data_IF_700602564022
#
_entry.id   IF_700602564022
#
_cell.length_a   1.000
_cell.length_b   1.000
_cell.length_c   1.000
_cell.angle_alpha   90.00
_cell.angle_beta   90.00
_cell.angle_gamma   90.00
#
_symmetry.space_group_name_H-M   'P 1'
#
loop_
_entity.id
_entity.type
_entity.pdbx_description
1 polymer ?
#
# COMPACT_ATOMS: atom_id res chain seq x y z
N UNK A 1 -5.29 35.27 -25.09
CA UNK A 1 -6.47 34.36 -25.40
C UNK A 1 -6.63 33.79 -23.85
N UNK A 2 -5.80 33.65 -22.89
CA UNK A 2 -6.28 32.43 -21.87
C UNK A 2 -6.79 33.43 -20.97
N UNK A 3 -7.76 34.54 -20.91
CA UNK A 3 -8.55 34.45 -19.88
C UNK A 3 -10.11 34.18 -20.22
N UNK A 4 -10.50 34.45 -21.39
CA UNK A 4 -11.50 33.29 -21.88
C UNK A 4 -11.79 31.90 -21.67
N UNK A 5 -10.48 31.37 -21.67
CA UNK A 5 -10.30 29.55 -21.30
C UNK A 5 -10.51 29.82 -20.00
N UNK A 6 -10.15 30.48 -19.02
CA UNK A 6 -10.16 30.61 -17.66
C UNK A 6 -12.10 30.81 -17.05
N UNK A 7 -12.04 32.26 -17.65
CA UNK A 7 -13.67 32.43 -17.35
C UNK A 7 -14.47 31.16 -17.91
N UNK A 8 -14.26 30.30 -19.23
CA UNK A 8 -15.14 28.82 -19.45
C UNK A 8 -14.79 28.08 -18.69
N UNK A 9 -13.98 27.98 -17.91
CA UNK A 9 -13.16 26.66 -17.41
C UNK A 9 -14.31 26.83 -16.14
N UNK A 10 -14.00 28.05 -15.40
CA UNK A 10 -14.43 28.89 -14.19
C UNK A 10 -16.47 28.43 -14.05
N UNK A 11 -16.75 28.65 -15.24
CA UNK A 11 -17.95 28.87 -15.65
C UNK A 11 -18.98 27.81 -16.00
N UNK A 12 -17.65 26.19 -16.30
CA UNK A 12 -18.54 24.76 -16.39
C UNK A 12 -18.21 24.58 -14.95
N UNK A 13 -16.95 25.00 -14.06
CA UNK A 13 -17.04 24.02 -12.87
C UNK A 13 -18.28 24.41 -12.12
N UNK A 14 -18.61 25.85 -12.25
CA UNK A 14 -20.07 26.10 -11.66
C UNK A 14 -21.15 25.57 -12.01
N UNK A 15 -21.51 24.96 -13.39
CA UNK A 15 -22.24 24.12 -13.36
C UNK A 15 -22.13 22.79 -13.19
N UNK A 16 -21.06 22.42 -13.04
CA UNK A 16 -20.72 20.61 -12.71
C UNK A 16 -20.44 20.64 -11.51
N UNK A 17 -20.34 21.77 -10.30
CA UNK A 17 -20.83 21.96 -9.21
C UNK A 17 -21.42 20.99 -8.20
N UNK A 18 -21.74 19.84 -8.25
CA UNK A 18 -22.65 19.17 -7.54
C UNK A 18 -23.29 19.75 -5.65
N UNK A 19 -24.37 19.39 -5.41
CA UNK A 19 -24.36 19.49 -3.88
C UNK A 19 -23.37 19.42 -2.94
N UNK A 20 -23.24 20.62 -1.61
CA UNK A 20 -22.78 20.17 -0.56
C UNK A 20 -22.83 18.81 0.13
N UNK A 21 -23.53 17.91 -0.32
CA UNK A 21 -23.82 16.52 0.09
C UNK A 21 -22.76 16.10 -0.94
N UNK A 22 -22.60 15.75 -2.13
CA UNK A 22 -21.73 15.10 -3.06
C UNK A 22 -20.22 16.14 -2.75
N UNK A 23 -19.69 17.09 -2.52
CA UNK A 23 -18.75 17.57 -2.26
C UNK A 23 -17.87 16.94 -0.77
N UNK A 24 -18.86 16.78 0.28
CA UNK A 24 -18.82 16.45 1.70
C UNK A 24 -18.42 14.79 1.46
N UNK A 25 -18.94 13.99 0.37
CA UNK A 25 -18.36 12.35 -0.06
C UNK A 25 -17.61 12.48 -0.46
N UNK A 26 -17.15 13.47 -1.59
CA UNK A 26 -15.43 13.34 -2.48
C UNK A 26 -14.45 13.76 -1.31
N UNK A 27 -14.82 14.60 0.07
CA UNK A 27 -13.73 14.78 0.57
C UNK A 27 -13.61 13.24 1.85
N UNK A 28 -15.03 12.96 2.38
CA UNK A 28 -14.67 11.49 3.08
C UNK A 28 -13.81 10.60 2.26
N UNK A 29 -13.93 10.54 0.95
CA UNK A 29 -12.97 9.52 0.28
C UNK A 29 -11.50 9.65 0.38
N UNK A 30 -10.90 11.07 0.39
CA UNK A 30 -10.00 11.42 1.28
C UNK A 30 -9.50 10.80 2.30
N UNK A 31 -7.84 10.27 2.23
CA UNK A 31 -7.59 9.75 3.47
C UNK A 31 -6.21 9.65 3.44
N UNK A 32 -5.11 9.96 2.21
CA UNK A 32 -3.61 9.99 2.19
C UNK A 32 -3.38 11.60 2.01
N UNK A 33 -2.79 12.16 2.76
CA UNK A 33 -2.77 13.77 2.37
C UNK A 33 -1.18 14.18 2.42
N UNK A 34 -0.96 14.68 1.47
CA UNK A 34 0.14 15.61 1.23
C UNK A 34 0.73 16.51 2.24
N UNK A 35 1.90 16.33 2.76
CA UNK A 35 2.22 17.16 3.98
C UNK A 35 2.34 18.60 3.06
N UNK A 36 2.32 19.75 3.36
CA UNK A 36 2.87 20.90 3.04
C UNK A 36 3.91 21.30 3.23
N UNK A 37 4.87 21.65 2.10
CA UNK A 37 6.39 21.90 2.36
C UNK A 37 6.93 22.88 3.74
N UNK A 38 6.17 23.47 3.71
CA UNK A 38 6.40 24.55 5.07
C UNK A 38 6.45 23.66 6.37
N UNK A 39 5.89 22.19 6.13
CA UNK A 39 5.83 21.46 7.96
C UNK A 39 7.16 20.51 7.36
N UNK A 40 7.45 20.05 5.87
CA UNK A 40 8.03 18.59 5.48
C UNK A 40 9.56 19.71 5.57
N UNK A 41 9.59 20.64 5.26
CA UNK A 41 11.01 21.37 5.88
C UNK A 41 11.89 21.78 6.77
N UNK A 42 10.32 21.42 7.66
CA UNK A 42 11.39 21.76 9.16
C UNK A 42 11.71 20.47 9.70
N UNK A 43 11.61 18.98 9.24
CA UNK A 43 12.51 17.95 9.35
C UNK A 43 11.79 17.02 8.45
N UNK A 44 12.27 17.29 7.07
CA UNK A 44 12.93 15.96 5.88
C UNK A 44 12.55 14.77 6.18
N UNK A 45 13.46 14.00 7.25
CA UNK A 45 13.14 12.87 7.83
C UNK A 45 12.34 12.19 8.78
N UNK A 46 11.77 12.91 9.39
CA UNK A 46 10.26 12.69 9.93
C UNK A 46 9.07 12.24 8.60
N UNK A 47 8.92 13.08 7.97
CA UNK A 47 8.14 12.84 6.57
C UNK A 47 8.49 11.90 5.33
N UNK A 48 9.72 11.85 4.81
CA UNK A 48 10.31 11.16 4.34
C UNK A 48 10.40 10.03 4.57
N UNK A 49 10.09 8.59 3.63
CA UNK A 49 10.96 7.04 3.87
C UNK A 49 12.30 7.00 3.45
N UNK A 50 12.70 6.53 4.66
CA UNK A 50 14.26 6.02 3.91
C UNK A 50 14.89 4.84 3.98
N UNK A 51 14.04 4.20 3.63
CA UNK A 51 14.13 2.53 2.99
C UNK A 51 13.09 2.23 2.36
N UNK A 52 12.22 2.11 2.11
CA UNK A 52 10.69 1.84 1.05
C UNK A 52 10.09 2.84 0.86
N UNK A 53 9.46 3.08 -0.30
CA UNK A 53 8.48 4.02 -0.61
C UNK A 53 7.23 2.67 -0.64
N UNK A 54 6.17 3.23 -0.32
CA UNK A 54 4.36 2.63 -0.50
C UNK A 54 3.37 3.65 -0.78
N UNK A 55 3.23 3.13 -2.14
CA UNK A 55 2.17 3.93 -2.78
C UNK A 55 2.92 5.04 -4.05
N UNK A 56 2.11 6.18 -4.59
CA UNK A 56 2.81 6.94 -5.21
C UNK A 56 3.79 8.79 -4.98
N UNK A 57 3.61 8.89 -4.02
CA UNK A 57 4.05 9.75 -3.59
C UNK A 57 5.64 9.80 -3.80
N UNK A 58 6.14 8.74 -3.27
CA UNK A 58 7.94 8.55 -3.34
C UNK A 58 7.97 7.53 -4.44
N UNK A 59 7.22 7.38 -5.26
CA UNK A 59 7.39 6.69 -6.25
C UNK A 59 8.67 6.41 -7.15
N UNK A 60 9.71 5.50 -7.64
CA UNK A 60 11.06 6.52 -8.57
C UNK A 60 12.23 7.20 -7.70
N UNK A 61 11.80 7.19 -6.32
CA UNK A 61 13.00 7.98 -5.66
C UNK A 61 14.17 7.19 -5.26
N UNK A 62 15.38 7.49 -6.28
CA UNK A 62 16.31 7.08 -6.64
C UNK A 62 17.23 6.07 -5.35
N UNK A 63 16.84 6.88 -4.22
CA UNK A 63 17.58 6.17 -3.29
C UNK A 63 16.50 4.87 -2.39
N UNK A 64 15.28 4.78 -2.92
CA UNK A 64 14.57 3.70 -2.31
C UNK A 64 14.20 3.13 -3.59
N UNK A 65 14.63 3.05 -4.83
CA UNK A 65 14.79 2.16 -5.79
C UNK A 65 15.34 0.35 -5.74
N UNK A 66 16.52 -0.08 -5.29
CA UNK A 66 16.90 -0.58 -4.69
C UNK A 66 15.50 -1.61 -3.59
N UNK A 67 14.71 -1.51 -3.02
CA UNK A 67 13.78 -1.98 -2.76
C UNK A 67 12.74 -2.57 -2.97
N UNK A 68 12.60 -2.12 -5.08
CA UNK A 68 12.08 -2.95 -5.99
C UNK A 68 11.60 -4.24 -6.04
N UNK A 69 12.85 -4.51 -6.17
CA UNK A 69 13.61 -6.17 -6.16
C UNK A 69 12.99 -7.10 -5.22
N UNK A 70 13.04 -6.23 -4.04
CA UNK A 70 12.73 -6.94 -2.71
C UNK A 70 11.12 -6.96 -2.57
N UNK A 71 10.33 -5.92 -3.29
CA UNK A 71 9.03 -5.86 -3.00
C UNK A 71 8.54 -7.52 -4.41
N UNK A 72 9.08 -7.25 -5.87
CA UNK A 72 9.14 -8.09 -6.68
C UNK A 72 9.25 -9.56 -6.13
N UNK A 73 10.09 -9.60 -5.19
CA UNK A 73 9.96 -10.91 -4.60
C UNK A 73 8.75 -11.66 -3.74
N UNK A 74 8.99 -10.59 -2.96
CA UNK A 74 7.58 -10.69 -1.82
C UNK A 74 6.14 -11.57 -2.61
N UNK A 75 5.99 -10.08 -3.93
CA UNK A 75 5.06 -10.60 -4.67
C UNK A 75 4.72 -11.88 -4.76
N UNK A 76 6.03 -12.68 -5.50
CA UNK A 76 6.26 -14.05 -6.01
C UNK A 76 6.27 -15.23 -4.56
N UNK A 77 6.27 -14.89 -3.46
CA UNK A 77 6.19 -15.89 -2.41
C UNK A 77 4.31 -15.40 -1.82
N UNK A 78 3.98 -14.42 -2.41
CA UNK A 78 2.74 -14.13 -1.67
C UNK A 78 1.63 -14.81 -2.89
N UNK A 79 1.50 -14.74 -3.99
CA UNK A 79 1.01 -15.43 -4.62
C UNK A 79 1.73 -17.24 -4.78
N UNK A 80 2.92 -17.45 -4.80
CA UNK A 80 2.75 -18.88 -4.08
C UNK A 80 2.41 -19.39 -3.50
N UNK A 81 1.70 -18.88 -2.40
CA UNK A 81 1.54 -19.69 -0.96
C UNK A 81 -0.11 -19.84 -0.95
N UNK A 82 -0.56 -18.23 -1.84
CA UNK A 82 -2.02 -18.23 -1.93
C UNK A 82 -2.21 -19.31 -2.84
N UNK A 83 -1.76 -19.37 -4.14
CA UNK A 83 -1.83 -20.39 -5.56
C UNK A 83 -3.17 -19.22 -6.33
N UNK A 84 -3.77 -18.28 -6.29
CA UNK A 84 -4.30 -17.54 -7.29
C UNK A 84 -3.77 -17.07 -8.54
N UNK A 85 -4.15 -17.33 -9.09
CA UNK A 85 -3.75 -16.70 -10.54
C UNK A 85 -3.55 -15.05 -10.44
N UNK A 86 -2.72 -14.38 -10.84
CA UNK A 86 -1.84 -13.11 -10.59
C UNK A 86 -3.06 -12.09 -11.54
N UNK A 87 -4.16 -12.67 -12.52
CA UNK A 87 -4.79 -12.05 -12.95
C UNK A 87 -6.09 -11.77 -12.04
N UNK A 88 -6.28 -12.33 -10.85
CA UNK A 88 -7.16 -12.19 -10.15
C UNK A 88 -6.93 -10.99 -9.23
N UNK A 89 -5.85 -10.38 -8.90
CA UNK A 89 -5.08 -9.49 -7.95
C UNK A 89 -5.73 -8.23 -8.92
N UNK A 90 -4.85 -8.91 -10.56
CA UNK A 90 -5.32 -7.30 -10.98
C UNK A 90 -6.54 -7.00 -11.48
N UNK A 91 -7.44 -7.79 -11.55
CA UNK A 91 -8.92 -7.74 -11.81
C UNK A 91 -9.42 -7.10 -10.39
N UNK A 92 -9.28 -7.95 -9.33
CA UNK A 92 -9.69 -7.03 -8.08
C UNK A 92 -9.32 -5.34 -7.57
N UNK A 93 -7.78 -5.30 -8.03
CA UNK A 93 -7.41 -3.64 -7.82
C UNK A 93 -7.97 -2.93 -9.18
N UNK A 94 -8.08 -3.08 -10.03
CA UNK A 94 -8.58 -2.67 -11.14
C UNK A 94 -10.41 -1.90 -10.73
N UNK A 95 -10.97 -3.26 -10.17
CA UNK A 95 -12.66 -2.75 -9.85
C UNK A 95 -12.73 -1.49 -9.05
N UNK A 96 -11.59 -1.21 -7.87
CA UNK A 96 -11.50 -0.54 -6.92
C UNK A 96 -10.43 0.50 -7.44
N UNK A 97 -10.28 0.61 -8.64
CA UNK A 97 -8.88 2.16 -8.98
C UNK A 97 -9.41 3.11 -8.40
N UNK A 98 -10.58 3.57 -9.37
CA UNK A 98 -10.74 4.77 -8.75
C UNK A 98 -11.31 5.29 -7.46
N UNK A 99 -11.11 4.71 -6.64
CA UNK A 99 -11.75 4.57 -5.24
C UNK A 99 -9.83 4.95 -4.96
N UNK A 100 -8.95 3.86 -4.81
CA UNK A 100 -7.77 4.06 -4.66
C UNK A 100 -6.87 5.48 -4.98
N UNK A 101 -7.45 5.90 -6.08
CA UNK A 101 -6.99 7.14 -6.67
C UNK A 101 -7.51 8.00 -5.60
N UNK A 102 -8.98 8.65 -5.98
CA UNK A 102 -9.18 9.50 -5.06
C UNK A 102 -8.92 9.53 -3.15
N UNK A 103 -8.57 8.30 -2.89
CA UNK A 103 -7.89 7.96 -1.50
C UNK A 103 -7.09 9.10 -1.30
N UNK A 104 -6.15 9.37 -2.68
CA UNK A 104 -4.80 10.58 -2.35
C UNK A 104 -5.10 11.80 -2.58
N UNK A 105 -5.13 12.95 -1.49
CA UNK A 105 -5.68 14.28 -1.61
C UNK A 105 -5.17 15.15 -2.79
N UNK A 106 -3.46 14.75 -3.51
CA UNK A 106 -2.83 15.01 -4.39
C UNK A 106 -2.12 14.43 -4.91
N UNK A 107 -2.77 13.15 -6.12
CA UNK A 107 -2.25 12.27 -7.00
C UNK A 107 -1.46 13.33 -7.91
N UNK A 108 -0.46 12.37 -8.68
CA UNK A 108 0.05 13.16 -9.70
C UNK A 108 -0.54 12.74 -11.04
N UNK A 109 -0.69 13.79 -12.11
CA UNK A 109 -1.43 13.65 -12.93
C UNK A 109 -0.97 12.24 -13.98
N UNK A 110 0.56 11.78 -13.92
CA UNK A 110 0.78 10.37 -14.65
C UNK A 110 0.34 8.99 -14.00
N UNK A 111 -0.02 9.03 -12.80
CA UNK A 111 -0.78 8.35 -12.47
C UNK A 111 -2.42 8.22 -12.56
N UNK A 112 -3.05 9.23 -13.39
CA UNK A 112 -4.15 9.27 -14.10
C UNK A 112 -4.35 9.02 -15.29
N UNK A 113 -3.14 9.12 -16.12
CA UNK A 113 -2.99 8.51 -17.32
C UNK A 113 -2.29 7.28 -17.75
N UNK A 114 -1.74 6.27 -16.82
CA UNK A 114 -1.51 5.36 -16.17
C UNK A 114 -1.52 4.47 -15.30
N UNK A 115 -3.04 4.26 -15.55
CA UNK A 115 -3.93 3.26 -14.75
C UNK A 115 -3.23 1.90 -14.49
N UNK A 116 -3.10 1.65 -15.50
CA UNK A 116 -2.30 0.12 -15.50
C UNK A 116 -0.43 0.06 -14.78
N UNK A 117 -0.07 0.56 -14.79
CA UNK A 117 1.55 1.08 -14.07
C UNK A 117 0.88 1.42 -12.52
N UNK A 118 -0.23 2.29 -12.29
CA UNK A 118 -0.92 2.65 -10.76
C UNK A 118 -1.13 1.37 -10.26
N UNK A 119 -1.96 0.73 -11.11
CA UNK A 119 -2.68 -0.79 -10.67
C UNK A 119 -1.41 -1.69 -10.31
N UNK A 120 -0.50 -1.71 -10.87
CA UNK A 120 0.93 -2.95 -10.66
C UNK A 120 1.84 -2.28 -9.47
N UNK A 121 2.12 -1.12 -9.18
CA UNK A 121 2.40 -0.23 -7.89
C UNK A 121 1.63 -0.71 -6.93
N UNK A 122 0.44 -0.66 -7.21
CA UNK A 122 -0.59 -0.50 -5.77
C UNK A 122 -0.42 -2.48 -5.34
N UNK A 123 -0.25 -3.26 -6.25
CA UNK A 123 -0.49 -4.71 -5.88
C UNK A 123 1.51 -5.12 -5.71
N UNK A 124 2.25 -4.44 -5.86
CA UNK A 124 3.46 -4.66 -5.12
C UNK A 124 4.01 -4.26 -4.00
N UNK A 125 3.44 -3.06 -3.75
CA UNK A 125 3.62 -2.70 -2.72
C UNK A 125 2.37 -3.36 -1.66
N UNK A 126 1.05 -3.26 -2.16
CA UNK A 126 0.41 -4.25 -0.78
C UNK A 126 0.75 -5.35 -0.81
N UNK A 127 1.26 -6.51 -1.72
CA UNK A 127 1.76 -7.73 -0.57
C UNK A 127 3.05 -7.40 -0.39
N UNK A 128 4.12 -6.52 -0.36
CA UNK A 128 5.24 -6.30 0.35
C UNK A 128 4.78 -5.66 1.51
N UNK A 129 3.85 -4.98 2.05
CA UNK A 129 3.05 -4.59 3.06
C UNK A 129 2.47 -6.00 4.23
N UNK A 130 1.95 -6.43 3.45
CA UNK A 130 1.14 -7.77 4.22
C UNK A 130 2.09 -8.67 4.23
N UNK A 131 3.65 -8.95 3.37
CA UNK A 131 4.36 -9.94 3.69
C UNK A 131 5.09 -9.20 5.28
N UNK A 132 5.51 -8.12 5.39
CA UNK A 132 6.15 -7.48 6.41
C UNK A 132 5.23 -7.85 7.66
N UNK A 133 3.37 -7.28 7.38
CA UNK A 133 2.87 -7.31 8.30
C UNK A 133 2.78 -9.03 9.00
N UNK A 134 2.98 -9.78 8.05
CA UNK A 134 2.81 -11.47 8.34
C UNK A 134 4.26 -11.92 9.13
N UNK A 135 5.41 -11.41 8.55
CA UNK A 135 6.33 -11.27 9.07
C UNK A 135 6.45 -10.84 10.47
N UNK A 136 6.21 -9.55 11.22
CA UNK A 136 5.74 -9.31 12.28
C UNK A 136 5.21 -10.14 13.71
N UNK A 137 3.78 -10.77 12.98
CA UNK A 137 3.22 -11.61 13.56
C UNK A 137 4.13 -13.01 14.20
N UNK A 138 5.10 -13.47 13.62
CA UNK A 138 5.41 -14.68 13.87
C UNK A 138 6.91 -14.52 14.96
N UNK A 139 7.33 -13.70 15.20
CA UNK A 139 8.00 -12.91 16.50
C UNK A 139 6.97 -13.08 17.29
N UNK A 140 6.34 -12.37 18.12
CA UNK A 140 4.90 -12.31 18.77
C UNK A 140 4.53 -14.15 19.57
N UNK A 141 4.94 -15.14 18.76
CA UNK A 141 4.96 -16.05 19.29
C UNK A 141 5.69 -16.75 20.57
N UNK A 142 5.35 -16.19 21.72
CA UNK A 142 5.96 -16.66 22.65
C UNK A 142 6.32 -18.85 22.10
N UNK A 143 7.20 -19.49 22.40
CA UNK A 143 7.82 -20.25 21.95
C UNK A 143 6.87 -22.15 23.14
N UNK A 144 6.21 -21.10 23.35
CA UNK A 144 5.29 -21.90 24.85
C UNK A 144 3.61 -22.77 23.95
N UNK A 145 3.19 -21.74 23.14
CA UNK A 145 2.26 -22.32 21.85
C UNK A 145 2.18 -23.54 20.87
N UNK A 146 2.41 -24.60 21.02
CA UNK A 146 1.82 -25.31 20.12
C UNK A 146 1.95 -24.91 18.47
N UNK A 147 2.76 -25.10 17.55
CA UNK A 147 3.01 -24.71 16.53
C UNK A 147 2.61 -25.35 15.38
N UNK A 148 1.26 -25.88 15.95
CA UNK A 148 0.29 -26.82 15.43
C UNK A 148 -1.09 -25.97 14.69
N UNK A 149 -1.20 -24.12 15.28
CA UNK A 149 -2.24 -23.72 14.71
C UNK A 149 -1.96 -22.55 13.93
N UNK A 150 -0.67 -22.37 13.56
CA UNK A 150 -0.26 -21.51 12.97
C UNK A 150 0.89 -21.78 11.87
N UNK A 151 -0.28 -22.61 10.95
CA UNK A 151 0.71 -22.90 9.56
C UNK A 151 1.39 -22.20 8.94
N UNK A 152 1.98 -21.32 9.23
CA UNK A 152 2.99 -20.63 8.41
C UNK A 152 4.29 -20.80 8.70
N UNK A 153 4.69 -21.82 7.97
CA UNK A 153 5.73 -22.06 7.36
C UNK A 153 6.44 -20.50 6.41
N UNK A 154 7.23 -19.95 7.40
CA UNK A 154 8.10 -19.68 6.56
C UNK A 154 9.28 -20.02 5.30
N UNK A 155 8.80 -19.49 4.34
CA UNK A 155 8.76 -19.98 3.05
C UNK A 155 9.90 -19.33 2.21
N UNK A 156 10.54 -18.32 2.94
CA UNK A 156 11.62 -17.48 2.58
C UNK A 156 13.05 -18.23 2.74
N UNK A 157 14.37 -17.99 2.07
CA UNK A 157 15.32 -18.67 2.36
C UNK A 157 15.93 -18.15 4.01
N UNK A 158 16.61 -18.76 4.29
CA UNK A 158 17.71 -18.27 5.40
C UNK A 158 18.69 -17.17 5.82
N UNK A 159 18.91 -17.08 4.01
CA UNK A 159 20.06 -15.81 3.79
C UNK A 159 19.00 -14.61 2.97
N UNK A 160 17.33 -14.78 2.76
CA UNK A 160 17.01 -13.52 2.58
C UNK A 160 16.84 -12.20 2.85
N UNK A 161 17.45 -10.77 2.33
CA UNK A 161 17.73 -9.92 3.36
C UNK A 161 17.06 -9.25 3.87
N UNK A 162 15.44 -9.80 4.21
CA UNK A 162 14.26 -8.67 5.00
C UNK A 162 13.38 -9.54 5.72
N UNK A 163 13.22 -11.31 5.39
CA UNK A 163 12.43 -11.99 5.78
C UNK A 163 13.12 -13.51 6.06
N UNK A 164 14.68 -13.44 6.25
CA UNK A 164 15.43 -14.21 7.43
C UNK A 164 15.39 -13.65 8.49
N UNK A 165 15.76 -14.82 9.61
CA UNK A 165 16.15 -14.21 10.79
C UNK A 165 16.81 -12.68 11.02
N UNK A 166 17.88 -12.47 10.76
CA UNK A 166 18.49 -11.17 10.51
C UNK A 166 17.58 -10.22 9.79
N UNK A 167 16.61 -10.44 8.55
CA UNK A 167 16.29 -9.14 7.88
C UNK A 167 15.17 -9.32 8.92
N UNK A 168 14.55 -9.85 9.44
CA UNK A 168 13.56 -9.82 10.24
C UNK A 168 13.98 -8.99 11.95
N UNK A 169 15.01 -8.98 12.56
CA UNK A 169 15.58 -8.14 13.34
C UNK A 169 16.05 -7.41 13.11
N UNK A 170 17.05 -6.73 12.09
CA UNK A 170 17.52 -5.38 11.55
C UNK A 170 17.22 -5.02 10.92
N UNK A 171 16.21 -5.62 9.87
CA UNK A 171 15.69 -4.75 8.96
C UNK A 171 14.25 -4.23 8.40
N UNK A 172 13.70 -5.32 9.43
CA UNK A 172 11.69 -5.16 9.63
C UNK A 172 11.80 -3.99 9.96
N UNK A 173 12.03 -3.55 11.36
CA UNK A 173 12.07 -2.17 12.34
C UNK A 173 12.33 -0.76 11.40
N UNK A 174 13.10 -0.81 10.14
CA UNK A 174 13.29 0.07 9.44
C UNK A 174 11.88 0.56 8.60
N UNK A 175 11.56 -0.70 7.82
CA UNK A 175 10.57 -0.80 7.11
C UNK A 175 8.92 -0.36 7.83
N UNK A 176 9.10 -0.94 9.02
CA UNK A 176 7.71 -0.57 9.68
C UNK A 176 7.55 0.88 10.01
N UNK A 177 8.74 1.41 10.55
CA UNK A 177 8.98 2.56 10.23
C UNK A 177 8.34 3.79 9.36
N UNK A 178 9.16 3.52 8.19
CA UNK A 178 8.45 4.03 6.39
C UNK A 178 6.92 3.85 6.60
N UNK A 179 6.57 2.50 7.01
CA UNK A 179 5.03 1.87 6.87
C UNK A 179 4.04 3.05 7.54
N UNK A 180 4.60 3.70 8.64
CA UNK A 180 3.91 4.57 9.67
C UNK A 180 3.96 6.03 9.22
N UNK A 181 5.04 6.32 8.01
CA UNK A 181 5.16 8.01 7.61
C UNK A 181 4.08 7.92 7.17
N UNK A 182 2.86 9.52 6.85
CA UNK A 182 1.82 10.12 6.85
C UNK A 182 1.94 9.90 5.23
N UNK A 183 3.61 10.21 4.03
CA UNK A 183 3.22 10.70 2.94
C UNK A 183 3.78 8.68 2.15
N UNK A 184 3.59 8.11 3.03
CA UNK A 184 3.97 6.64 2.70
C UNK A 184 2.94 5.55 2.79
N UNK A 185 2.18 6.38 2.95
CA UNK A 185 0.75 5.15 3.17
C UNK A 185 0.23 4.98 2.02
N UNK A 186 -0.92 3.39 2.23
CA UNK A 186 -1.50 2.95 1.14
C UNK A 186 -3.14 3.15 1.69
N UNK A 187 -3.58 2.70 0.75
CA UNK A 187 -5.29 2.95 1.28
C UNK A 187 -5.73 1.26 1.99
N UNK A 188 -6.18 1.67 3.19
CA UNK A 188 -7.33 0.14 3.66
C UNK A 188 -7.68 -0.35 2.53
N UNK A 189 -8.40 0.21 1.85
CA UNK A 189 -8.97 -0.33 0.82
C UNK A 189 -8.12 -1.55 -0.20
N UNK A 190 -7.13 -1.13 -0.61
CA UNK A 190 -6.29 -2.01 -1.40
C UNK A 190 -5.87 -3.20 -0.63
N UNK A 191 -6.05 -3.09 0.95
CA UNK A 191 -5.26 -3.93 1.58
C UNK A 191 -6.55 -5.34 1.72
N UNK A 192 -7.31 -4.69 2.02
CA UNK A 192 -8.28 -5.45 2.27
C UNK A 192 -9.29 -6.23 0.55
N UNK A 193 -8.87 -5.59 -0.76
CA UNK A 193 -9.09 -5.79 -1.41
C UNK A 193 -7.94 -7.28 -1.80
N UNK A 194 -6.43 -7.15 -1.80
CA UNK A 194 -5.80 -8.50 -1.71
C UNK A 194 -6.45 -9.57 -0.76
N UNK A 195 -6.47 -9.11 0.19
CA UNK A 195 -6.36 -10.76 0.80
C UNK A 195 -8.02 -10.83 0.65
N UNK A 196 -9.13 -10.26 0.15
CA UNK A 196 -10.31 -11.10 -0.02
C UNK A 196 -10.24 -12.04 -1.35
N UNK A 197 -8.95 -11.84 -2.14
CA UNK A 197 -8.27 -12.41 -3.17
C UNK A 197 -7.73 -14.02 -2.60
N UNK A 198 -6.86 -13.47 -1.77
CA UNK A 198 -6.38 -14.79 -0.95
C UNK A 198 -7.12 -15.64 -0.52
N UNK A 199 -8.31 -15.07 -0.31
CA UNK A 199 -9.25 -16.09 0.66
C UNK A 199 -9.68 -17.45 -0.11
N UNK A 200 -9.88 -18.61 0.14
CA UNK A 200 -9.90 -20.12 -0.42
C UNK A 200 -11.50 -20.07 0.35
N UNK A 201 -12.73 -20.11 -0.09
CA UNK A 201 -13.68 -21.18 0.20
C UNK A 201 -13.35 -22.72 1.34
N UNK A 202 -12.52 -23.43 0.79
CA UNK A 202 -12.16 -24.53 0.96
C UNK A 202 -11.02 -24.41 2.40
N UNK A 203 -10.92 -22.99 2.94
CA UNK A 203 -9.50 -23.03 3.60
C UNK A 203 -9.55 -21.76 4.56
N UNK A 204 -10.64 -21.80 5.70
CA UNK A 204 -10.45 -20.55 6.50
C UNK A 204 -10.04 -20.29 7.35
N UNK A 205 -8.67 -21.12 7.75
CA UNK A 205 -7.41 -20.54 8.02
C UNK A 205 -5.95 -20.15 7.40
N UNK A 206 -6.10 -20.09 6.11
CA UNK A 206 -4.74 -19.30 5.51
C UNK A 206 -4.97 -18.00 5.60
N UNK A 207 -6.08 -17.57 6.31
CA UNK A 207 -6.16 -16.11 6.04
C UNK A 207 -5.05 -14.84 6.77
N UNK A 208 -4.43 -14.15 5.87
CA UNK A 208 -3.77 -13.24 7.03
C UNK A 208 -4.71 -12.46 7.21
N UNK A 209 -5.11 -12.33 8.64
CA UNK A 209 -5.49 -11.86 9.72
C UNK A 209 -4.84 -10.01 9.89
N UNK A 210 -5.44 -9.01 9.03
CA UNK A 210 -5.38 -7.54 9.26
C UNK A 210 -5.53 -7.22 10.50
N UNK A 211 -6.51 -7.28 11.04
CA UNK A 211 -7.34 -7.07 12.12
C UNK A 211 -6.55 -7.10 13.61
N UNK A 212 -5.02 -7.99 13.58
CA UNK A 212 -4.17 -7.93 14.74
C UNK A 212 -3.53 -7.63 14.58
N UNK A 213 -3.22 -6.61 14.24
CA UNK A 213 -2.01 -5.38 14.16
C UNK A 213 -1.91 -4.20 13.93
N UNK A 214 -2.88 -3.78 13.32
CA UNK A 214 -3.39 -2.04 12.63
C UNK A 214 -4.04 -1.67 13.77
N UNK A 215 -2.62 -0.88 14.77
CA UNK A 215 -2.71 0.40 15.13
C UNK A 215 -2.58 1.16 14.50
N UNK A 216 -3.97 1.87 13.66
CA UNK A 216 -3.87 3.19 13.69
C UNK A 216 -4.49 4.08 14.69
#
# INVERSE_FOLDING_TARGET
MGENEWVMNVNQELQNMGDSSSEMEQWKKRSIYRVPSCVTDLNKRAYKPQSVSFGPYHYGEPNLESMEENKHRALLHFLKRYKKPFECYVKAVMEVVEDLKHAYSALDQKWHQDTMGFVKMMILDGCFMLEILRAATTDDVDCDINAADANVVDDYASNDPIFSNHGKLYILPYLKRDMLMLENQLPMLLLNTLVAVTKDENNPNQVISISRHIFF
#
